data_IF_652108977255
#
_entry.id   IF_652108977255
#
_cell.length_a   1.000
_cell.length_b   1.000
_cell.length_c   1.000
_cell.angle_alpha   90.00
_cell.angle_beta   90.00
_cell.angle_gamma   90.00
#
_symmetry.space_group_name_H-M   'P 1'
#
loop_
_entity.id
_entity.type
_entity.pdbx_description
1 polymer ?
#
# COMPACT_ATOMS: atom_id res chain seq x y z
N UNK A 1 -15.99 -14.57 -11.96
CA UNK A 1 -14.36 -15.18 -11.77
C UNK A 1 -13.52 -13.56 -11.04
N UNK A 2 -12.44 -13.70 -10.78
CA UNK A 2 -12.00 -12.88 -9.82
C UNK A 2 -12.08 -11.08 -10.80
N UNK A 3 -12.16 -10.07 -10.62
CA UNK A 3 -11.87 -9.00 -11.64
C UNK A 3 -10.03 -8.78 -11.59
N UNK A 4 -9.36 -9.50 -10.68
CA UNK A 4 -7.81 -9.14 -10.34
C UNK A 4 -7.29 -10.98 -11.47
N UNK A 5 -6.20 -10.73 -11.52
CA UNK A 5 -5.21 -11.75 -11.95
C UNK A 5 -5.13 -12.80 -10.51
N UNK A 6 -4.95 -13.89 -11.12
CA UNK A 6 -4.51 -15.44 -10.18
C UNK A 6 -3.12 -14.68 -9.79
N UNK A 7 -2.43 -14.60 -10.44
CA UNK A 7 -0.91 -14.10 -9.62
C UNK A 7 -0.97 -13.07 -8.74
N UNK A 8 -1.85 -11.65 -9.04
CA UNK A 8 -1.83 -10.86 -8.13
C UNK A 8 -3.08 -11.26 -6.87
N UNK A 9 -3.58 -12.51 -7.16
CA UNK A 9 -4.28 -12.72 -5.80
C UNK A 9 -3.73 -13.51 -5.00
N UNK A 10 -2.47 -14.38 -5.47
CA UNK A 10 -1.41 -14.90 -4.84
C UNK A 10 -0.48 -14.05 -3.79
N UNK A 11 0.03 -12.96 -4.76
CA UNK A 11 0.59 -12.45 -3.53
C UNK A 11 -0.09 -11.42 -2.63
N UNK A 12 -1.95 -11.25 -2.87
CA UNK A 12 -2.75 -10.63 -1.72
C UNK A 12 -2.64 -10.83 -0.81
N UNK A 13 -2.49 -12.70 -0.96
CA UNK A 13 -2.90 -13.71 -0.13
C UNK A 13 -1.84 -13.43 0.75
N UNK A 14 -0.49 -13.71 0.38
CA UNK A 14 0.75 -13.47 0.93
C UNK A 14 0.46 -12.20 1.90
N UNK A 15 0.65 -10.93 1.14
CA UNK A 15 0.61 -9.26 1.63
C UNK A 15 -0.26 -9.57 3.07
N UNK A 16 -1.65 -10.13 2.78
CA UNK A 16 -2.97 -10.34 3.89
C UNK A 16 -1.94 -10.73 4.80
N UNK A 17 -1.33 -12.02 5.20
CA UNK A 17 -1.19 -12.64 6.33
C UNK A 17 0.44 -12.05 6.72
N UNK A 18 1.53 -11.36 5.74
CA UNK A 18 2.41 -10.67 6.48
C UNK A 18 2.07 -9.24 6.85
N UNK A 19 1.26 -8.67 6.40
CA UNK A 19 1.29 -7.41 6.75
C UNK A 19 -0.09 -7.03 7.44
N UNK A 20 -0.65 -8.34 8.17
CA UNK A 20 -2.08 -7.98 8.99
C UNK A 20 -2.06 -7.24 10.09
N UNK A 21 -0.34 -7.24 10.96
CA UNK A 21 -0.25 -6.58 12.04
C UNK A 21 -0.40 -4.99 11.59
N UNK A 22 0.30 -4.11 10.27
CA UNK A 22 0.56 -3.14 10.01
C UNK A 22 -1.08 -2.40 9.26
N UNK A 23 -1.54 -3.64 8.99
CA UNK A 23 -3.07 -3.60 8.78
C UNK A 23 -3.87 -2.94 9.83
N UNK A 24 -3.65 -3.87 10.95
CA UNK A 24 -4.33 -3.90 11.82
C UNK A 24 -4.38 -2.37 13.07
N UNK A 25 -2.54 -2.00 12.92
CA UNK A 25 -2.10 -0.73 13.52
C UNK A 25 -2.67 0.80 12.57
N UNK A 26 -2.51 0.43 11.40
CA UNK A 26 -3.23 1.48 10.56
C UNK A 26 -5.05 1.87 11.16
N UNK A 27 -5.39 0.52 11.23
CA UNK A 27 -7.05 0.51 11.08
C UNK A 27 -7.19 1.14 12.68
N UNK A 28 -6.56 0.27 13.80
CA UNK A 28 -6.78 1.14 15.25
C UNK A 28 -6.82 2.16 15.38
N UNK A 29 -5.46 2.68 14.45
CA UNK A 29 -5.16 4.39 14.31
C UNK A 29 -6.16 5.20 14.19
N UNK A 30 -6.50 4.91 12.84
CA UNK A 30 -8.17 5.58 12.19
C UNK A 30 -9.14 5.23 12.95
N UNK A 31 -9.84 3.97 13.37
CA UNK A 31 -10.90 4.24 14.47
C UNK A 31 -10.55 4.95 15.62
N UNK A 32 -9.43 5.36 16.31
CA UNK A 32 -9.40 5.95 17.65
C UNK A 32 -9.48 7.53 17.62
N UNK A 33 -9.17 7.95 16.24
CA UNK A 33 -8.91 9.23 15.88
C UNK A 33 -10.11 9.82 14.58
N UNK A 34 -11.59 9.32 14.89
CA UNK A 34 -12.62 9.87 13.69
C UNK A 34 -12.33 11.05 13.44
N UNK A 35 -12.16 12.18 14.79
CA UNK A 35 -12.33 13.56 14.60
C UNK A 35 -11.31 14.17 14.41
N UNK A 36 -10.23 13.49 14.25
CA UNK A 36 -8.55 14.50 14.42
C UNK A 36 -7.91 14.41 12.54
N UNK A 37 -7.69 15.11 12.41
CA UNK A 37 -6.55 15.27 10.90
C UNK A 37 -5.94 13.39 10.54
N UNK A 38 -7.22 13.14 9.94
CA UNK A 38 -6.63 11.49 9.56
C UNK A 38 -4.43 11.74 8.90
N UNK A 39 -4.81 12.91 7.82
CA UNK A 39 -3.57 12.49 7.20
C UNK A 39 -2.28 13.78 8.24
N UNK A 40 -2.54 13.57 9.45
CA UNK A 40 -1.61 13.88 10.08
C UNK A 40 -1.14 12.61 11.75
N UNK A 41 -2.81 12.07 12.00
CA UNK A 41 -2.02 11.66 13.23
C UNK A 41 -1.64 9.99 12.52
N UNK A 42 -2.18 9.24 11.83
CA UNK A 42 -1.79 7.62 11.85
C UNK A 42 -0.71 7.97 10.38
N UNK A 43 0.24 9.14 9.94
CA UNK A 43 1.08 9.03 9.23
C UNK A 43 2.17 7.62 9.33
N UNK A 44 2.74 7.65 10.85
CA UNK A 44 3.48 5.96 10.97
C UNK A 44 2.83 4.88 10.16
N UNK A 45 1.86 4.65 10.55
CA UNK A 45 1.04 3.55 10.39
C UNK A 45 1.05 2.96 9.12
N UNK A 46 0.55 4.53 8.43
CA UNK A 46 0.36 4.35 7.10
C UNK A 46 1.36 4.64 6.38
N UNK A 47 2.97 4.97 6.98
CA UNK A 47 4.04 4.68 5.93
C UNK A 47 3.75 2.69 6.15
N UNK A 48 4.00 2.49 7.12
CA UNK A 48 4.64 0.96 7.05
C UNK A 48 3.67 0.13 6.49
N UNK A 49 2.47 0.25 6.47
CA UNK A 49 1.23 -0.65 5.72
C UNK A 49 1.75 -0.33 3.89
N UNK A 50 2.30 1.21 3.54
CA UNK A 50 2.45 1.42 2.14
C UNK A 50 3.71 0.94 1.88
N UNK A 51 4.61 0.54 2.94
CA UNK A 51 6.13 0.36 2.30
C UNK A 51 5.69 -1.52 2.58
N UNK A 52 4.88 -1.86 2.60
CA UNK A 52 4.58 -3.58 2.41
C UNK A 52 4.01 -3.63 1.01
N UNK A 53 2.84 -2.48 0.67
CA UNK A 53 2.69 -2.45 -0.41
C UNK A 53 3.88 -2.16 -1.65
N UNK A 54 4.45 -1.04 -1.33
CA UNK A 54 5.60 -0.99 -1.97
C UNK A 54 6.44 -2.31 -2.46
N UNK A 55 6.80 -2.75 -1.66
CA UNK A 55 7.70 -4.05 -1.36
C UNK A 55 7.05 -5.57 -2.19
N UNK A 56 5.76 -5.73 -2.38
CA UNK A 56 5.02 -6.77 -2.63
C UNK A 56 4.30 -6.32 -3.85
N UNK A 57 4.45 -5.47 -4.66
CA UNK A 57 3.67 -5.10 -5.59
C UNK A 57 4.05 -3.84 -6.55
N UNK A 58 5.19 -3.27 -6.43
CA UNK A 58 5.58 -1.97 -6.60
C UNK A 58 7.14 -1.83 -6.16
N UNK A 59 7.67 -3.12 -6.06
CA UNK A 59 9.25 -3.32 -6.38
C UNK A 59 9.88 -2.53 -6.90
N UNK A 60 9.99 -2.74 -8.15
CA UNK A 60 10.52 -1.73 -9.35
C UNK A 60 10.37 -0.77 -9.02
N UNK A 61 9.10 0.17 -9.02
CA UNK A 61 9.34 1.26 -9.08
C UNK A 61 9.65 1.81 -7.83
N UNK A 62 9.25 1.64 -6.72
CA UNK A 62 10.13 1.83 -5.14
C UNK A 62 11.19 2.04 -5.35
N UNK A 63 11.95 0.83 -5.80
CA UNK A 63 14.05 0.93 -6.12
C UNK A 63 14.27 1.98 -6.64
N UNK A 64 13.68 2.27 -8.03
CA UNK A 64 13.93 3.07 -8.49
C UNK A 64 13.75 4.34 -7.96
N UNK A 65 12.33 4.85 -7.55
CA UNK A 65 12.50 5.90 -6.65
C UNK A 65 13.74 6.20 -6.10
N UNK A 66 13.42 5.19 -4.57
CA UNK A 66 14.98 5.60 -4.18
C UNK A 66 16.45 5.61 -4.69
N UNK A 67 17.22 4.91 -5.68
CA UNK A 67 17.84 5.20 -6.40
C UNK A 67 17.91 6.54 -6.95
N UNK A 68 16.95 7.23 -7.20
CA UNK A 68 16.78 8.67 -7.87
C UNK A 68 17.28 9.61 -6.59
N UNK A 69 16.40 9.31 -5.52
CA UNK A 69 16.85 9.68 -4.43
C UNK A 69 17.83 10.29 -3.64
N UNK A 70 18.56 8.90 -3.41
CA UNK A 70 19.62 8.75 -2.84
C UNK A 70 20.65 9.58 -3.70
N UNK A 71 20.45 9.79 -5.10
CA UNK A 71 21.56 10.33 -6.14
C UNK A 71 21.21 11.88 -6.46
N UNK A 72 19.83 12.35 -6.29
CA UNK A 72 19.56 13.62 -6.40
C UNK A 72 19.69 14.06 -4.87
N UNK A 73 19.65 13.31 -3.81
CA UNK A 73 19.80 14.55 -2.02
C UNK A 73 18.92 15.40 -1.52
N UNK A 74 19.02 16.34 -0.93
CA UNK A 74 17.89 17.32 -0.41
C UNK A 74 16.92 17.98 -2.20
N UNK A 75 17.51 17.28 -3.11
CA UNK A 75 16.42 18.08 -4.45
C UNK A 75 15.84 16.92 -4.93
N UNK A 76 15.11 15.78 -4.17
CA UNK A 76 14.96 14.84 -4.90
C UNK A 76 13.29 14.74 -5.43
N UNK A 77 12.81 15.90 -4.45
CA UNK A 77 11.44 16.03 -4.81
C UNK A 77 10.94 16.77 -6.67
N UNK A 78 11.91 17.34 -6.39
CA UNK A 78 11.92 18.23 -8.35
C UNK A 78 12.58 17.21 -9.14
N UNK A 79 14.03 16.49 -9.04
CA UNK A 79 14.58 15.93 -9.74
C UNK A 79 14.27 14.51 -9.78
N UNK A 80 13.16 13.65 -9.27
CA UNK A 80 12.96 12.47 -9.21
C UNK A 80 11.34 12.58 -9.38
N UNK A 81 11.09 13.54 -10.18
CA UNK A 81 9.38 13.66 -10.12
C UNK A 81 9.35 12.53 -11.22
N UNK A 82 9.44 12.69 -11.93
CA UNK A 82 8.94 10.83 -13.07
C UNK A 82 9.25 9.65 -12.20
N UNK A 83 10.21 9.66 -11.12
CA UNK A 83 9.83 8.12 -10.54
C UNK A 83 8.93 8.31 -8.96
N UNK A 84 8.65 9.50 -9.04
CA UNK A 84 7.71 9.57 -7.72
C UNK A 84 6.16 9.19 -8.14
N UNK A 85 6.05 9.88 -9.52
CA UNK A 85 4.67 9.57 -10.49
C UNK A 85 4.50 8.14 -10.32
N UNK A 86 5.36 7.89 -10.87
CA UNK A 86 5.28 6.23 -11.08
C UNK A 86 5.14 5.35 -10.13
N UNK A 87 5.82 5.33 -8.72
CA UNK A 87 5.42 4.74 -7.72
C UNK A 87 4.14 4.97 -7.40
N UNK A 88 3.77 6.02 -7.21
CA UNK A 88 2.44 6.79 -7.05
C UNK A 88 1.47 5.97 -7.78
N UNK A 89 1.55 5.64 -9.54
CA UNK A 89 0.68 5.46 -9.99
C UNK A 89 0.34 3.39 -9.74
N UNK A 90 1.43 3.08 -9.42
CA UNK A 90 1.84 2.04 -9.00
C UNK A 90 1.31 1.10 -7.69
N UNK A 91 1.41 2.30 -6.80
CA UNK A 91 0.41 2.09 -5.34
C UNK A 91 -1.11 2.48 -5.32
N UNK A 92 -1.52 3.07 -6.12
CA UNK A 92 -3.18 3.57 -6.53
C UNK A 92 -3.33 2.14 -7.13
N UNK A 93 -2.68 1.68 -8.27
CA UNK A 93 -3.48 0.50 -9.07
C UNK A 93 -3.11 -0.58 -7.91
N UNK A 94 -2.42 -0.88 -6.96
CA UNK A 94 -2.33 -2.26 -6.11
C UNK A 94 -3.14 -1.59 -5.28
N UNK A 95 -3.56 -0.57 -4.62
CA UNK A 95 -4.66 -0.29 -3.32
C UNK A 95 -5.97 -0.25 -4.04
N UNK A 96 -6.14 -0.40 -5.52
CA UNK A 96 -7.74 -0.56 -5.84
C UNK A 96 -7.90 -1.63 -6.07
N UNK A 97 -6.63 -2.54 -5.96
CA UNK A 97 -6.70 -4.37 -6.62
C UNK A 97 -6.97 -4.86 -5.32
N UNK A 98 -6.42 -4.37 -4.38
CA UNK A 98 -6.50 -5.23 -3.21
C UNK A 98 -7.58 -4.47 -2.02
N UNK A 99 -8.23 -3.85 -2.77
CA UNK A 99 -9.46 -3.72 -2.60
C UNK A 99 -10.92 -4.42 -2.75
N UNK A 100 -10.61 -4.33 -4.25
CA UNK A 100 -11.19 -5.66 -5.01
C UNK A 100 -11.45 -6.88 -4.18
N UNK A 101 -9.84 -7.55 -4.60
CA UNK A 101 -9.17 -8.67 -3.41
C UNK A 101 -10.10 -8.53 -2.28
N UNK A 102 -10.22 -7.83 -1.20
CA UNK A 102 -10.90 -8.09 0.22
C UNK A 102 -11.96 -8.11 -0.09
N UNK A 103 -13.31 -7.44 -1.11
CA UNK A 103 -14.43 -7.21 -0.87
C UNK A 103 -14.85 -8.78 -1.45
N UNK A 104 -13.96 -9.26 -2.43
CA UNK A 104 -14.64 -10.70 -3.23
C UNK A 104 -14.25 -11.64 -2.10
N UNK A 105 -12.91 -11.67 -0.89
CA UNK A 105 -13.13 -12.50 -0.25
C UNK A 105 -13.90 -12.22 0.90
N UNK A 106 -14.23 -11.10 1.79
CA UNK A 106 -15.50 -11.12 2.46
C UNK A 106 -16.72 -11.58 2.23
N UNK A 107 -16.88 -10.73 0.51
CA UNK A 107 -18.08 -12.40 -0.08
C UNK A 107 -18.27 -13.52 0.56
N UNK A 108 -16.81 -14.17 0.12
CA UNK A 108 -16.52 -15.50 -0.01
C UNK A 108 -16.84 -16.36 1.55
N UNK A 109 -16.03 -15.38 2.21
CA UNK A 109 -16.45 -15.88 3.92
C UNK A 109 -16.88 -14.67 4.75
N UNK A 110 -18.18 -14.57 4.82
CA UNK A 110 -18.72 -13.27 5.43
C UNK A 110 -18.73 -13.47 6.97
N UNK A 111 -18.44 -14.64 7.66
CA UNK A 111 -17.46 -14.45 8.78
C UNK A 111 -16.20 -14.62 9.65
N UNK A 112 -15.62 -14.00 8.07
CA UNK A 112 -14.06 -14.18 8.71
C UNK A 112 -13.36 -12.85 8.82
N UNK A 113 -14.31 -11.91 9.13
CA UNK A 113 -13.79 -10.37 10.03
C UNK A 113 -14.75 -10.35 11.35
#
# INVERSE_FOLDING_TARGET
MSRNTKEFNQLADKFSQTYDQQRRDLEQCLQSRVNDDINFVCQRQKGAYLLGIAEVFCSKEYNTGVKCQEKAGERWATDCFQENVAFGQCTDGALKKLYIYNIERSKKNPEAN
#
